data_IF_362092311371
#
_entry.id   IF_362092311371
#
_cell.length_a   1.000
_cell.length_b   1.000
_cell.length_c   1.000
_cell.angle_alpha   90.00
_cell.angle_beta   90.00
_cell.angle_gamma   90.00
#
_symmetry.space_group_name_H-M   'P 1'
#
loop_
_entity.id
_entity.type
_entity.pdbx_description
1 polymer ?
#
# COMPACT_ATOMS: atom_id res chain seq x y z
N UNK A 1 -5.98 -3.42 -20.07
CA UNK A 1 -4.07 -3.41 -20.19
C UNK A 1 -3.80 -4.56 -20.26
N UNK A 2 -2.80 -4.76 -21.05
CA UNK A 2 -2.26 -6.22 -21.66
C UNK A 2 -1.43 -6.39 -20.04
N UNK A 3 -1.45 -8.00 -20.24
CA UNK A 3 -0.48 -9.28 -19.89
C UNK A 3 1.04 -8.38 -19.91
N UNK A 4 1.31 -7.74 -20.88
CA UNK A 4 2.69 -6.86 -20.52
C UNK A 4 2.98 -6.09 -19.85
N UNK A 5 2.04 -5.34 -18.96
CA UNK A 5 2.15 -4.46 -17.50
C UNK A 5 2.50 -5.54 -16.06
N UNK A 6 1.43 -6.13 -16.48
CA UNK A 6 1.42 -7.29 -15.69
C UNK A 6 2.47 -8.17 -15.37
N UNK A 7 3.22 -8.47 -16.55
CA UNK A 7 4.34 -9.12 -16.81
C UNK A 7 5.45 -8.45 -16.19
N UNK A 8 5.98 -6.96 -16.83
CA UNK A 8 6.67 -6.21 -16.24
C UNK A 8 6.47 -5.73 -15.14
N UNK A 9 5.49 -5.88 -14.31
CA UNK A 9 5.42 -5.24 -12.87
C UNK A 9 6.17 -6.91 -11.92
N UNK A 10 5.25 -7.77 -12.56
CA UNK A 10 6.25 -9.42 -12.57
C UNK A 10 7.91 -9.29 -12.03
N UNK A 11 7.97 -8.87 -13.51
CA UNK A 11 9.88 -9.15 -14.26
C UNK A 11 10.18 -7.99 -12.51
N UNK A 12 10.56 -6.68 -12.70
CA UNK A 12 10.76 -5.87 -11.48
C UNK A 12 10.85 -6.34 -10.18
N UNK A 13 9.23 -6.40 -9.22
CA UNK A 13 8.44 -7.26 -8.54
C UNK A 13 9.66 -8.11 -8.13
N UNK A 14 9.58 -9.37 -8.34
CA UNK A 14 10.32 -10.83 -8.36
C UNK A 14 12.01 -10.26 -8.01
N UNK A 15 12.99 -9.51 -9.14
CA UNK A 15 13.98 -9.03 -8.28
C UNK A 15 14.37 -8.11 -7.67
N UNK A 16 13.12 -7.76 -7.21
CA UNK A 16 13.00 -7.00 -5.64
C UNK A 16 13.02 -8.00 -4.56
N UNK A 17 12.06 -8.48 -5.01
CA UNK A 17 12.03 -9.77 -3.67
C UNK A 17 12.87 -10.76 -3.83
N UNK A 18 14.06 -10.91 -4.62
CA UNK A 18 14.90 -11.67 -4.44
C UNK A 18 16.12 -11.23 -4.09
N UNK A 19 16.26 -9.49 -3.91
CA UNK A 19 17.44 -8.77 -3.33
C UNK A 19 17.08 -8.83 -2.06
N UNK A 20 16.13 -8.81 -1.40
CA UNK A 20 15.27 -8.63 -0.30
C UNK A 20 15.55 -10.25 0.56
N UNK A 21 14.92 -10.80 0.13
CA UNK A 21 14.93 -12.48 0.47
C UNK A 21 16.60 -12.98 0.16
N UNK A 22 17.57 -12.51 -0.58
CA UNK A 22 18.53 -12.93 -0.47
C UNK A 22 19.57 -12.18 1.20
N UNK A 23 19.19 -11.00 1.30
CA UNK A 23 19.27 -9.93 1.92
C UNK A 23 19.14 -10.53 3.51
N UNK A 24 17.91 -11.06 3.76
CA UNK A 24 17.31 -11.53 4.69
C UNK A 24 18.16 -13.02 4.95
N UNK A 25 18.46 -13.84 3.86
CA UNK A 25 19.17 -14.72 4.22
C UNK A 25 21.16 -14.55 4.65
N UNK A 26 21.06 -13.94 4.39
CA UNK A 26 22.49 -12.85 4.94
C UNK A 26 22.34 -12.61 6.30
N UNK A 27 21.16 -12.63 7.09
CA UNK A 27 21.47 -12.03 8.59
C UNK A 27 20.99 -13.17 8.93
N UNK A 28 20.15 -14.35 8.29
CA UNK A 28 20.45 -16.01 9.01
C UNK A 28 21.77 -16.37 9.14
N UNK A 29 22.67 -16.12 8.37
CA UNK A 29 24.10 -16.68 7.75
C UNK A 29 24.88 -15.84 9.59
N UNK A 30 24.63 -14.83 9.33
CA UNK A 30 25.13 -13.76 10.22
C UNK A 30 24.80 -14.90 12.37
N UNK A 31 23.34 -14.90 12.02
CA UNK A 31 23.07 -15.26 13.29
C UNK A 31 24.00 -16.80 13.36
N UNK A 32 23.54 -17.92 12.17
CA UNK A 32 24.43 -19.10 12.54
C UNK A 32 25.63 -19.08 12.97
N UNK A 33 26.37 -18.19 12.28
CA UNK A 33 28.08 -18.26 12.46
C UNK A 33 28.32 -17.26 13.83
N UNK A 34 26.98 -16.86 14.74
CA UNK A 34 27.35 -16.10 16.34
C UNK A 34 27.98 -17.37 16.84
N UNK A 35 28.90 -17.09 17.90
CA UNK A 35 28.85 -18.15 19.33
C UNK A 35 27.56 -17.97 19.67
N UNK A 36 27.41 -19.53 20.11
CA UNK A 36 25.91 -19.66 20.88
C UNK A 36 25.46 -18.99 21.96
N UNK A 37 26.60 -18.24 22.53
CA UNK A 37 26.38 -17.19 23.90
C UNK A 37 25.75 -15.97 23.23
N UNK A 38 26.06 -15.89 22.00
CA UNK A 38 25.56 -14.34 21.39
C UNK A 38 24.55 -14.69 20.52
N UNK A 39 24.09 -15.79 20.24
CA UNK A 39 23.14 -15.68 18.83
C UNK A 39 21.95 -15.04 18.85
N UNK A 40 21.15 -15.38 20.59
CA UNK A 40 19.89 -14.40 20.40
C UNK A 40 20.06 -13.27 21.31
N UNK A 41 21.30 -12.48 21.09
CA UNK A 41 21.44 -11.05 21.07
C UNK A 41 21.44 -10.56 19.47
N UNK A 42 22.23 -11.22 18.73
CA UNK A 42 22.60 -11.24 17.27
C UNK A 42 21.46 -11.17 16.70
N UNK A 43 20.05 -12.06 16.74
CA UNK A 43 18.74 -12.35 16.44
C UNK A 43 18.37 -10.34 17.03
N UNK A 44 18.38 -10.28 18.44
CA UNK A 44 17.46 -9.01 18.51
C UNK A 44 17.96 -7.97 17.75
N UNK A 45 19.71 -7.64 17.52
CA UNK A 45 20.31 -6.69 16.81
C UNK A 45 20.14 -6.65 15.73
N UNK A 46 19.39 -7.46 14.59
CA UNK A 46 19.21 -8.02 13.28
C UNK A 46 17.60 -7.51 13.17
N UNK A 47 17.09 -7.32 14.15
CA UNK A 47 15.33 -7.26 13.51
C UNK A 47 15.31 -6.11 13.18
N UNK A 48 16.03 -5.09 13.43
CA UNK A 48 15.80 -3.38 12.90
C UNK A 48 16.50 -3.78 10.96
N UNK A 49 16.89 -4.40 11.06
CA UNK A 49 17.62 -4.76 9.51
C UNK A 49 16.62 -5.61 8.48
N UNK A 50 16.27 -6.63 9.60
CA UNK A 50 14.67 -7.34 8.69
C UNK A 50 13.38 -6.02 8.51
N UNK A 51 13.57 -5.63 9.37
CA UNK A 51 12.43 -4.45 8.96
C UNK A 51 12.63 -3.34 8.04
N UNK A 52 14.10 -3.19 8.16
CA UNK A 52 14.48 -2.43 6.95
C UNK A 52 14.29 -2.81 5.67
N UNK A 53 14.36 -4.48 5.21
CA UNK A 53 13.85 -5.12 4.00
C UNK A 53 12.55 -5.21 3.77
N UNK A 54 11.72 -5.34 4.69
CA UNK A 54 10.29 -5.11 4.43
C UNK A 54 9.86 -3.57 3.99
N UNK A 55 10.31 -1.96 4.49
CA UNK A 55 9.91 -1.25 4.32
C UNK A 55 10.92 -1.02 2.98
N UNK A 56 11.75 -1.34 2.40
CA UNK A 56 12.56 -1.27 1.26
C UNK A 56 11.90 -1.77 0.31
N UNK A 57 11.32 -2.96 0.32
CA UNK A 57 9.97 -4.05 -0.23
C UNK A 57 9.19 -3.27 -0.84
N UNK A 58 8.47 -2.55 0.48
CA UNK A 58 7.26 -2.08 0.31
C UNK A 58 7.05 -0.97 -0.37
N UNK A 59 8.51 0.06 -0.47
CA UNK A 59 8.34 1.16 -1.18
C UNK A 59 8.50 1.18 -2.65
N UNK A 60 9.73 -0.12 -2.78
CA UNK A 60 10.13 -0.09 -4.26
C UNK A 60 9.03 -0.82 -5.18
N UNK A 61 8.28 -1.73 -4.31
CA UNK A 61 7.12 -2.76 -5.23
C UNK A 61 5.83 -1.63 -5.84
N UNK A 62 5.67 -0.62 -4.58
CA UNK A 62 4.72 0.27 -4.36
C UNK A 62 4.65 1.56 -5.67
N UNK A 63 6.16 2.18 -5.84
CA UNK A 63 6.39 3.14 -6.59
C UNK A 63 6.67 1.88 -8.26
N UNK A 64 6.92 1.12 -8.18
CA UNK A 64 6.81 0.20 -9.21
C UNK A 64 5.28 -0.37 -9.83
N UNK A 65 4.65 -0.41 -8.88
CA UNK A 65 2.42 -0.45 -8.71
C UNK A 65 2.46 1.20 -9.75
N UNK A 66 2.67 2.34 -9.19
CA UNK A 66 2.37 3.13 -9.72
C UNK A 66 3.20 3.53 -11.01
N UNK A 67 4.06 2.97 -11.68
CA UNK A 67 5.36 3.15 -12.44
C UNK A 67 4.01 2.35 -14.00
N UNK A 68 3.57 1.12 -13.45
CA UNK A 68 3.26 -0.03 -14.14
C UNK A 68 1.59 0.50 -14.84
N UNK A 69 1.35 1.10 -13.35
CA UNK A 69 -0.38 2.10 -13.64
C UNK A 69 -0.68 2.93 -14.79
N UNK A 70 1.33 3.83 -14.58
CA UNK A 70 1.27 5.20 -15.42
C UNK A 70 1.47 4.58 -16.52
N UNK A 71 2.64 3.64 -17.34
CA UNK A 71 2.61 3.50 -18.46
C UNK A 71 1.62 2.68 -19.44
N UNK A 72 0.99 1.93 -18.46
CA UNK A 72 -0.15 1.69 -19.29
C UNK A 72 -1.85 2.57 -20.08
N UNK A 73 -1.07 4.08 -19.61
CA UNK A 73 -1.88 5.25 -20.13
C UNK A 73 -1.52 6.53 -19.77
N UNK A 74 -0.85 7.11 -20.53
CA UNK A 74 -0.48 8.35 -20.77
C UNK A 74 0.88 9.33 -19.55
N UNK A 75 0.93 10.36 -20.25
CA UNK A 75 2.19 11.15 -18.84
C UNK A 75 1.48 11.14 -17.69
N UNK A 76 2.07 11.64 -16.72
CA UNK A 76 2.26 12.21 -15.29
C UNK A 76 0.34 12.85 -14.87
N UNK A 77 0.40 14.14 -16.11
CA UNK A 77 -0.71 14.61 -15.24
C UNK A 77 -2.20 14.36 -15.57
N UNK A 78 -2.44 13.15 -16.28
CA UNK A 78 -3.21 12.04 -16.29
C UNK A 78 -3.45 10.97 -15.42
N UNK A 79 -1.92 10.69 -15.20
CA UNK A 79 -1.98 9.88 -13.70
C UNK A 79 -2.58 10.70 -12.46
N UNK A 80 -2.81 11.84 -12.16
CA UNK A 80 -3.53 12.57 -11.66
C UNK A 80 -4.90 12.77 -11.60
N UNK A 81 -5.89 12.16 -12.93
CA UNK A 81 -7.04 12.00 -13.36
C UNK A 81 -7.59 10.91 -12.52
N UNK A 82 -7.05 9.67 -13.21
CA UNK A 82 -7.30 8.41 -12.84
C UNK A 82 -7.08 8.38 -11.30
N UNK A 83 -6.13 8.52 -10.40
CA UNK A 83 -6.13 8.34 -9.24
C UNK A 83 -6.83 9.07 -8.56
N UNK A 84 -7.37 9.98 -9.16
CA UNK A 84 -7.64 11.39 -8.57
C UNK A 84 -9.74 10.51 -9.06
N UNK A 85 -9.86 10.46 -9.63
CA UNK A 85 -11.00 10.06 -10.26
C UNK A 85 -11.71 8.49 -8.42
N UNK A 86 -10.37 7.49 -8.78
CA UNK A 86 -10.34 6.81 -7.90
C UNK A 86 -10.62 7.13 -6.43
N UNK A 87 -9.71 8.03 -5.90
CA UNK A 87 -9.63 8.55 -4.44
C UNK A 87 -11.18 9.46 -4.28
N UNK A 88 -11.71 9.92 -5.11
CA UNK A 88 -13.00 10.32 -5.45
C UNK A 88 -14.52 9.51 -5.24
N UNK A 89 -14.01 8.62 -6.13
CA UNK A 89 -15.33 7.22 -5.93
C UNK A 89 -15.43 6.65 -5.13
N UNK A 90 -14.47 6.40 -4.14
CA UNK A 90 -14.46 6.13 -2.63
C UNK A 90 -14.21 6.85 -1.87
N UNK A 91 -14.06 8.01 -1.61
CA UNK A 91 -14.88 9.33 -0.60
C UNK A 91 -16.09 9.25 -1.06
N UNK A 92 -16.91 9.48 -2.01
CA UNK A 92 -18.31 8.86 -2.22
C UNK A 92 -18.59 7.40 -1.98
N UNK A 93 -18.25 6.81 -1.80
CA UNK A 93 -18.61 5.34 -1.00
C UNK A 93 -18.27 4.99 0.01
N UNK A 94 -17.62 5.62 0.90
CA UNK A 94 -17.23 5.86 1.97
C UNK A 94 -17.73 6.66 3.37
N UNK A 95 -18.26 7.88 2.39
CA UNK A 95 -18.67 9.02 3.23
C UNK A 95 -20.18 9.90 2.81
N UNK A 96 -20.40 9.02 1.48
CA UNK A 96 -21.68 9.72 1.34
C UNK A 96 -23.13 8.76 2.31
N UNK A 97 -22.71 9.05 3.61
CA UNK A 97 -23.90 8.75 4.36
C UNK A 97 -25.10 10.24 4.37
N UNK A 98 -24.34 11.39 4.32
CA UNK A 98 -25.21 12.46 3.77
C UNK A 98 -24.70 13.31 2.48
N UNK A 99 -25.79 14.34 2.03
CA UNK A 99 -25.41 14.98 0.76
C UNK A 99 -24.28 16.11 0.85
N UNK A 100 -24.08 16.73 2.40
CA UNK A 100 -23.16 17.53 2.50
C UNK A 100 -21.62 17.04 2.89
N UNK A 101 -21.38 15.78 2.85
CA UNK A 101 -20.24 15.08 3.03
C UNK A 101 -19.71 14.68 1.69
N UNK A 102 -20.83 14.54 0.55
CA UNK A 102 -20.71 14.55 -0.64
C UNK A 102 -19.87 15.65 -1.45
N UNK A 103 -20.39 16.81 -1.03
CA UNK A 103 -20.16 17.99 -1.47
C UNK A 103 -19.03 18.66 -0.99
N UNK A 104 -18.71 18.63 0.51
CA UNK A 104 -17.05 18.60 0.73
C UNK A 104 -16.15 18.00 0.57
N UNK A 105 -16.22 16.32 0.05
CA UNK A 105 -15.57 15.78 -0.73
C UNK A 105 -15.10 16.35 -2.20
N UNK A 106 -16.30 16.52 -3.04
CA UNK A 106 -16.00 17.08 -4.32
C UNK A 106 -14.75 18.84 -4.26
N UNK A 107 -15.51 19.27 -3.44
CA UNK A 107 -14.90 20.47 -3.35
C UNK A 107 -13.17 20.62 -2.75
N UNK A 108 -12.63 19.55 -1.92
CA UNK A 108 -11.54 18.93 -1.47
C UNK A 108 -10.61 18.26 -3.18
N UNK A 109 -11.39 17.92 -3.49
CA UNK A 109 -10.79 17.45 -4.81
C UNK A 109 -10.97 18.28 -6.41
N UNK A 110 -11.66 18.89 -6.49
CA UNK A 110 -11.84 19.96 -7.63
C UNK A 110 -10.80 21.17 -7.43
N UNK A 111 -10.95 21.57 -6.33
CA UNK A 111 -9.77 23.25 -5.76
C UNK A 111 -10.94 24.15 -6.32
N UNK A 112 -12.21 23.79 -6.93
CA UNK A 112 -13.22 24.86 -7.58
C UNK A 112 -14.53 24.98 -6.53
N UNK A 113 -14.57 26.81 -6.72
CA UNK A 113 -16.12 26.85 -5.60
C UNK A 113 -17.19 25.61 -5.91
N UNK A 114 -17.62 25.31 -5.24
CA UNK A 114 -18.93 24.54 -5.33
C UNK A 114 -19.92 24.82 -6.26
N UNK A 115 -20.37 23.79 -7.42
CA UNK A 115 -21.50 24.19 -8.24
C UNK A 115 -22.60 23.78 -7.10
N UNK A 116 -23.14 25.36 -7.75
CA UNK A 116 -24.56 25.78 -7.46
C UNK A 116 -25.68 24.55 -6.64
N UNK A 117 -25.87 24.89 -5.78
CA UNK A 117 -26.72 23.73 -4.37
C UNK A 117 -27.74 22.71 -5.23
N UNK A 118 -28.51 23.28 -6.44
CA UNK A 118 -28.77 22.97 -7.90
C UNK A 118 -28.13 21.64 -8.42
N UNK A 119 -27.39 21.97 -9.16
CA UNK A 119 -26.61 21.18 -10.05
C UNK A 119 -25.47 20.38 -8.94
N UNK A 120 -25.18 20.59 -7.65
CA UNK A 120 -25.13 19.26 -6.90
C UNK A 120 -25.68 18.50 -6.43
N UNK A 121 -27.16 18.82 -6.91
CA UNK A 121 -28.53 17.72 -6.32
C UNK A 121 -28.49 16.60 -7.72
N UNK A 122 -28.30 17.14 -8.59
CA UNK A 122 -28.46 16.55 -10.04
C UNK A 122 -27.00 15.63 -10.31
N UNK A 123 -25.96 16.53 -9.69
CA UNK A 123 -24.64 15.60 -9.82
C UNK A 123 -24.74 14.39 -8.71
N UNK A 124 -25.19 14.66 -7.77
CA UNK A 124 -24.89 13.40 -6.80
C UNK A 124 -26.15 12.52 -6.87
N UNK A 125 -27.27 12.82 -7.08
CA UNK A 125 -28.21 12.17 -7.78
C UNK A 125 -27.80 10.96 -9.16
N UNK A 126 -27.58 11.37 -9.92
CA UNK A 126 -26.84 10.86 -10.88
C UNK A 126 -25.78 9.72 -10.83
N UNK A 127 -25.00 10.30 -9.86
CA UNK A 127 -23.36 9.37 -9.69
C UNK A 127 -23.93 8.58 -8.97
N UNK A 128 -24.93 8.01 -7.94
CA UNK A 128 -25.33 7.37 -6.84
C UNK A 128 -25.89 5.77 -7.51
N UNK A 129 -26.31 6.39 -9.07
CA UNK A 129 -26.93 5.20 -9.54
C UNK A 129 -25.95 4.80 -11.12
N UNK A 130 -24.85 5.52 -11.32
CA UNK A 130 -23.72 4.90 -12.51
C UNK A 130 -22.73 5.79 -12.45
N UNK A 131 -21.66 4.89 -11.65
CA UNK A 131 -20.14 4.99 -12.03
C UNK A 131 -19.94 5.64 -13.79
N UNK A 132 -20.61 5.38 -14.77
CA UNK A 132 -19.73 5.67 -15.84
C UNK A 132 -19.91 7.55 -16.17
N UNK A 133 -21.47 7.95 -15.35
CA UNK A 133 -21.41 9.56 -15.62
C UNK A 133 -20.85 10.58 -14.73
N UNK A 134 -19.87 9.82 -13.79
CA UNK A 134 -18.97 10.18 -13.38
C UNK A 134 -17.90 10.89 -14.22
N UNK A 135 -17.70 9.57 -14.96
CA UNK A 135 -16.84 9.73 -16.62
C UNK A 135 -17.21 10.74 -17.41
N UNK A 136 -17.99 11.40 -17.74
CA UNK A 136 -19.03 12.20 -18.57
C UNK A 136 -18.71 13.34 -17.69
N UNK A 137 -19.01 13.57 -16.15
CA UNK A 137 -18.74 14.90 -15.42
C UNK A 137 -17.01 15.51 -15.61
N UNK A 138 -16.24 14.59 -16.24
CA UNK A 138 -14.70 14.73 -15.97
C UNK A 138 -14.04 15.04 -17.21
N UNK A 139 -14.82 15.24 -18.26
CA UNK A 139 -14.27 15.62 -19.50
C UNK A 139 -13.38 16.53 -19.54
N UNK A 140 -13.40 17.62 -18.25
CA UNK A 140 -12.33 18.24 -18.31
C UNK A 140 -11.45 17.48 -17.21
N UNK A 141 -9.89 18.05 -17.32
CA UNK A 141 -8.67 16.84 -16.44
C UNK A 141 -9.29 17.69 -15.19
N UNK A 142 -9.37 16.73 -14.42
CA UNK A 142 -9.68 16.28 -12.71
C UNK A 142 -7.94 17.06 -12.37
N UNK A 143 -7.68 18.44 -12.08
CA UNK A 143 -6.45 18.62 -11.15
C UNK A 143 -6.73 18.57 -9.86
N UNK A 144 -5.92 17.68 -9.52
CA UNK A 144 -5.84 17.29 -7.79
C UNK A 144 -4.93 18.40 -7.08
N UNK A 145 -5.32 19.22 -6.49
CA UNK A 145 -4.33 20.46 -5.64
C UNK A 145 -3.29 20.14 -5.16
N UNK A 146 -2.84 18.47 -4.91
CA UNK A 146 -1.69 18.27 -5.03
C UNK A 146 -1.41 16.59 -5.03
N UNK A 147 -0.29 16.21 -5.59
CA UNK A 147 -0.15 14.76 -6.09
C UNK A 147 1.11 14.71 -4.91
N UNK A 148 1.98 15.43 -4.33
CA UNK A 148 2.53 14.71 -3.39
C UNK A 148 1.98 14.75 -2.07
N UNK A 149 0.67 15.03 -1.76
CA UNK A 149 -0.23 14.15 -0.88
C UNK A 149 -0.62 12.84 -0.74
N UNK A 150 -0.55 12.08 -1.76
CA UNK A 150 -1.10 11.06 -2.29
C UNK A 150 -0.25 9.74 -1.71
N UNK A 151 1.35 9.76 -1.18
CA UNK A 151 2.11 8.74 -1.50
C UNK A 151 1.99 9.20 0.09
N UNK A 152 1.51 8.14 1.53
CA UNK A 152 2.50 8.21 2.45
C UNK A 152 3.64 7.81 3.12
N UNK A 153 4.77 8.55 3.01
CA UNK A 153 6.34 8.20 2.69
C UNK A 153 6.94 8.31 4.19
N UNK A 154 6.02 8.28 5.16
CA UNK A 154 6.71 8.22 6.71
C UNK A 154 7.28 6.82 6.75
N UNK A 155 8.60 6.97 7.58
CA UNK A 155 9.79 6.43 7.45
C UNK A 155 9.25 4.97 8.99
N UNK A 156 8.39 4.82 8.87
CA UNK A 156 7.82 3.74 9.41
C UNK A 156 6.82 3.22 8.64
N UNK A 157 6.61 2.19 7.80
CA UNK A 157 5.63 1.13 7.07
C UNK A 157 4.43 0.54 8.27
N UNK A 158 4.33 1.88 8.65
CA UNK A 158 3.21 0.51 9.81
C UNK A 158 1.73 0.46 8.89
N UNK A 159 0.88 -0.67 9.83
CA UNK A 159 -0.27 -0.47 9.05
C UNK A 159 -1.19 0.22 9.03
N UNK A 160 -1.45 1.38 9.28
CA UNK A 160 -1.56 2.40 9.19
C UNK A 160 -0.92 3.24 7.90
N UNK A 161 0.02 3.47 7.62
CA UNK A 161 0.54 3.90 6.52
C UNK A 161 0.16 2.81 5.15
N UNK A 162 0.20 1.69 5.65
CA UNK A 162 -0.44 0.63 4.17
C UNK A 162 -1.74 0.75 3.77
N UNK A 163 -2.47 1.32 4.90
CA UNK A 163 -4.05 1.40 4.60
C UNK A 163 -4.22 2.95 3.92
N UNK A 164 -3.90 3.73 4.68
CA UNK A 164 -3.76 5.47 4.02
C UNK A 164 -3.43 5.39 2.17
N UNK A 165 -2.25 4.39 1.95
CA UNK A 165 -1.44 4.31 1.09
C UNK A 165 -2.81 3.66 0.16
N UNK A 166 -3.01 2.69 0.59
CA UNK A 166 -4.07 1.80 -0.24
C UNK A 166 -5.73 2.54 -0.19
N UNK A 167 -5.78 3.32 0.64
CA UNK A 167 -6.45 3.80 0.34
C UNK A 167 -7.07 5.12 -0.68
N UNK A 168 -5.60 5.98 -0.70
CA UNK A 168 -5.12 7.16 -1.65
C UNK A 168 -5.38 6.57 -2.74
N UNK A 169 -4.90 4.89 -3.22
CA UNK A 169 -4.67 4.78 -4.05
C UNK A 169 -6.40 4.01 -4.78
N UNK A 170 -6.98 3.78 -4.11
CA UNK A 170 -8.03 3.32 -4.21
C UNK A 170 -7.74 1.69 -4.43
N UNK A 171 -6.72 0.99 -3.98
CA UNK A 171 -6.66 -0.46 -3.37
C UNK A 171 -7.30 -1.05 -1.66
N UNK A 172 -7.95 -2.36 -2.23
CA UNK A 172 -8.62 -3.07 -0.99
C UNK A 172 -7.73 -3.52 -0.21
N UNK A 173 -7.39 -2.69 0.94
CA UNK A 173 -6.69 -3.56 1.95
C UNK A 173 -7.32 -4.86 2.35
N UNK A 174 -8.39 -5.03 2.49
CA UNK A 174 -8.80 -5.94 3.00
C UNK A 174 -8.44 -7.45 2.41
N UNK A 175 -8.27 -7.27 0.83
CA UNK A 175 -8.04 -8.50 0.04
C UNK A 175 -6.41 -8.93 0.46
N UNK A 176 -5.45 -7.75 0.83
CA UNK A 176 -4.45 -8.25 1.66
C UNK A 176 -4.28 -8.68 2.87
N UNK A 177 -5.27 -8.35 3.46
CA UNK A 177 -5.68 -9.32 4.79
C UNK A 177 -6.00 -10.81 4.40
N UNK A 178 -6.78 -10.72 3.46
CA UNK A 178 -7.25 -12.14 3.21
C UNK A 178 -5.94 -13.00 3.22
N UNK A 179 -5.41 -12.61 1.66
CA UNK A 179 -4.44 -13.12 1.28
C UNK A 179 -2.76 -13.73 2.61
N UNK A 180 -2.92 -12.73 3.34
CA UNK A 180 -2.09 -13.39 4.46
C UNK A 180 -2.94 -14.45 5.69
N UNK A 181 -4.18 -13.94 5.80
CA UNK A 181 -4.85 -15.04 6.39
C UNK A 181 -4.76 -16.25 6.39
N UNK A 182 -4.76 -16.43 4.40
CA UNK A 182 -4.75 -18.16 3.97
C UNK A 182 -3.54 -19.01 4.80
N UNK A 183 -2.27 -18.18 5.06
CA UNK A 183 -1.15 -18.57 5.76
C UNK A 183 -1.37 -18.73 7.39
N UNK A 184 -2.66 -18.21 7.56
CA UNK A 184 -2.33 -17.99 9.32
C UNK A 184 -1.70 -17.12 9.67
N UNK A 185 -1.74 -16.00 9.13
CA UNK A 185 -0.92 -14.35 9.27
C UNK A 185 -1.88 -13.71 9.35
N UNK A 186 -2.02 -12.59 10.57
CA UNK A 186 -2.49 -11.75 11.14
C UNK A 186 -1.99 -10.36 10.56
N UNK A 187 -2.24 -9.45 9.87
CA UNK A 187 -1.68 -8.81 9.13
C UNK A 187 -1.16 -7.77 10.47
N UNK A 188 -2.11 -6.99 11.29
CA UNK A 188 -2.21 -5.89 11.93
C UNK A 188 -0.98 -6.10 13.12
N UNK A 189 -1.66 -7.32 14.02
CA UNK A 189 -0.74 -7.81 14.71
C UNK A 189 0.87 -8.32 14.63
N UNK A 190 1.13 -8.98 13.70
CA UNK A 190 2.42 -9.06 13.42
C UNK A 190 3.40 -7.67 12.96
N UNK A 191 2.77 -7.48 12.07
CA UNK A 191 3.60 -6.13 11.36
C UNK A 191 3.64 -5.20 13.01
N UNK A 192 2.33 -4.91 13.86
CA UNK A 192 3.07 -4.31 15.15
C UNK A 192 4.09 -5.07 16.08
N UNK A 193 3.94 -6.36 16.08
CA UNK A 193 5.00 -6.46 16.54
C UNK A 193 6.65 -6.41 16.05
N UNK A 194 6.33 -6.63 14.79
CA UNK A 194 7.87 -6.51 13.38
C UNK A 194 8.13 -4.94 14.24
N UNK A 195 7.81 -3.92 13.94
CA UNK A 195 7.81 -2.24 13.94
C UNK A 195 7.90 -2.35 15.62
N UNK A 196 7.46 -2.28 16.76
CA UNK A 196 7.39 -2.56 18.02
C UNK A 196 8.67 -2.85 18.54
N UNK A 197 9.27 -4.02 17.83
CA UNK A 197 10.56 -4.90 18.68
C UNK A 197 11.49 -3.52 18.01
N UNK A 198 11.66 -3.27 16.62
CA UNK A 198 12.16 -2.68 15.90
C UNK A 198 12.39 -1.30 16.56
N UNK A 199 11.44 -0.52 16.50
CA UNK A 199 11.54 0.58 17.74
C UNK A 199 12.57 0.73 19.10
N UNK A 200 11.66 -0.51 19.88
CA UNK A 200 12.48 -0.63 21.26
C UNK A 200 13.85 -0.23 20.83
N UNK A 201 14.37 -1.25 19.98
CA UNK A 201 15.71 -1.58 19.77
C UNK A 201 16.09 -0.17 19.43
N UNK A 202 15.78 0.44 18.41
CA UNK A 202 16.28 1.89 17.85
C UNK A 202 15.94 2.92 18.94
N UNK A 203 15.50 2.65 19.84
CA UNK A 203 15.18 3.78 21.36
C UNK A 203 15.95 3.31 22.45
N UNK A 204 16.79 2.33 22.28
CA UNK A 204 17.89 1.78 23.68
C UNK A 204 17.06 0.94 24.49
N UNK A 205 15.50 0.30 24.61
CA UNK A 205 14.97 -0.47 25.43
C UNK A 205 15.82 -1.64 25.94
N UNK A 206 15.76 -1.80 27.08
CA UNK A 206 16.94 -2.94 27.78
C UNK A 206 16.34 -4.44 26.50
N UNK A 207 17.60 -4.75 26.03
CA UNK A 207 17.96 -5.57 25.05
C UNK A 207 17.40 -6.81 25.69
N UNK A 208 16.02 -7.79 25.30
CA UNK A 208 15.68 -9.12 25.93
C UNK A 208 16.24 -9.98 24.67
N UNK A 209 17.38 -10.85 24.86
CA UNK A 209 17.90 -11.51 23.90
C UNK A 209 16.51 -12.32 23.24
N UNK A 210 16.42 -11.78 21.85
CA UNK A 210 15.18 -12.43 21.00
C UNK A 210 15.04 -14.28 20.60
N UNK A 211 14.41 -15.08 21.06
CA UNK A 211 14.28 -16.62 20.85
C UNK A 211 14.27 -16.72 19.31
N UNK A 212 15.07 -17.79 19.01
CA UNK A 212 14.88 -18.90 17.89
C UNK A 212 13.58 -18.84 17.10
N UNK A 213 11.99 -19.17 17.87
CA UNK A 213 11.06 -19.48 17.47
C UNK A 213 10.48 -17.78 17.19
N UNK A 214 10.96 -16.93 17.69
CA UNK A 214 10.23 -15.40 17.42
C UNK A 214 10.70 -15.01 16.34
N UNK A 215 12.18 -14.81 16.30
CA UNK A 215 13.19 -14.39 15.15
C UNK A 215 12.46 -15.08 13.72
N UNK A 216 12.33 -16.25 13.85
CA UNK A 216 11.51 -17.45 12.91
C UNK A 216 10.25 -16.58 12.82
N UNK A 217 9.07 -16.48 13.00
CA UNK A 217 8.11 -15.96 13.41
C UNK A 217 8.33 -14.26 12.35
N UNK A 218 8.85 -13.56 13.24
CA UNK A 218 9.27 -12.75 12.10
C UNK A 218 9.50 -12.31 11.09
N UNK A 219 11.12 -13.32 10.73
CA UNK A 219 11.46 -13.77 9.24
C UNK A 219 10.09 -13.63 8.48
N UNK A 220 9.42 -15.68 8.91
CA UNK A 220 8.44 -15.37 7.84
C UNK A 220 7.39 -14.62 7.44
N UNK A 221 6.91 -14.09 8.75
CA UNK A 221 6.12 -13.01 8.41
C UNK A 221 6.33 -11.87 7.41
N UNK A 222 7.70 -11.21 7.37
CA UNK A 222 8.21 -10.77 6.40
C UNK A 222 7.97 -10.72 5.35
N UNK A 223 8.92 -12.29 4.83
CA UNK A 223 8.62 -12.46 3.61
C UNK A 223 7.15 -12.89 3.03
N UNK A 224 6.39 -13.28 3.71
CA UNK A 224 5.17 -13.61 3.26
C UNK A 224 4.33 -12.33 3.03
N UNK A 225 4.68 -11.56 3.87
CA UNK A 225 3.86 -10.16 3.54
C UNK A 225 4.66 -9.43 2.23
N UNK A 226 5.71 -9.32 2.16
CA UNK A 226 6.16 -8.93 1.05
C UNK A 226 5.88 -10.19 -0.50
N UNK A 227 5.45 -11.00 0.10
CA UNK A 227 5.20 -11.55 -1.12
C UNK A 227 3.36 -11.57 -1.50
N UNK A 228 3.05 -11.35 -0.24
CA UNK A 228 1.26 -11.06 -0.43
C UNK A 228 0.94 -9.42 -0.93
N UNK A 229 1.88 -8.71 -0.39
CA UNK A 229 1.89 -7.57 -0.93
C UNK A 229 2.38 -7.44 -2.16
N UNK A 230 3.03 -8.18 -3.10
CA UNK A 230 3.15 -8.16 -4.57
C UNK A 230 1.92 -8.79 -5.01
N UNK A 231 1.57 -9.97 -4.77
CA UNK A 231 0.42 -10.54 -5.37
C UNK A 231 -0.75 -10.06 -5.31
N UNK A 232 -1.01 -9.03 -4.11
CA UNK A 232 -2.16 -8.18 -4.01
C UNK A 232 -1.69 -6.84 -5.19
N UNK A 233 -0.30 -6.17 -5.63
CA UNK A 233 -0.86 -5.37 -6.55
C UNK A 233 -0.52 -5.49 -7.52
N UNK A 234 -0.10 -6.84 -7.89
CA UNK A 234 -0.30 -7.45 -9.20
C UNK A 234 -1.47 -7.93 -9.68
N UNK A 235 -2.42 -8.76 -8.72
CA UNK A 235 -3.68 -8.93 -8.70
C UNK A 235 -4.26 -7.50 -9.34
N UNK A 236 -4.58 -6.43 -8.49
CA UNK A 236 -4.90 -4.75 -9.04
C UNK A 236 -4.50 -4.51 -10.03
N UNK A 237 -3.17 -5.13 -10.77
CA UNK A 237 -2.78 -4.82 -12.19
C UNK A 237 -3.62 -5.26 -12.91
N UNK A 238 -3.50 -6.62 -12.91
CA UNK A 238 -4.36 -7.87 -13.72
C UNK A 238 -5.61 -7.62 -13.88
N UNK A 239 -6.19 -7.41 -13.29
CA UNK A 239 -7.65 -7.08 -13.39
C UNK A 239 -8.07 -5.92 -13.68
N UNK A 240 -7.98 -5.25 -14.83
CA UNK A 240 -8.25 -4.12 -15.70
C UNK A 240 -9.50 -3.54 -15.05
N UNK A 241 -10.35 -3.68 -13.98
CA UNK A 241 -11.32 -3.79 -13.75
C UNK A 241 -11.57 -3.00 -11.73
N UNK A 242 -10.37 -3.30 -11.14
CA UNK A 242 -10.02 -3.19 -9.82
C UNK A 242 -9.52 -1.69 -9.42
N UNK A 243 -8.85 -1.27 -10.16
CA UNK A 243 -9.25 0.71 -10.26
C UNK A 243 -10.31 1.12 -10.40
N UNK A 244 -11.49 0.02 -10.92
CA UNK A 244 -12.61 0.19 -10.99
C UNK A 244 -13.95 -0.65 -9.97
N UNK A 245 -13.41 -1.27 -9.02
CA UNK A 245 -14.79 -1.79 -8.41
C UNK A 245 -14.19 -2.62 -6.99
N UNK A 246 -14.78 -1.81 -6.32
CA UNK A 246 -16.37 -1.97 -5.80
C UNK A 246 -16.64 -0.55 -5.12
#
# INVERSE_FOLDING_TARGET
MSSEHAEAFMLASDAVYDECQAGIATLDKIIVSCSSLYTNQARNALVPALYAYWERFFRVIFAEFLHCASVGSRPLHELNHNLGRLRLRRELETRAHTRDDLLRGLQTISGAQPPPLAEARKLLASARDTLHEIEQLCDAPLSFVDPETWIVTESNVRFEVIERNCKRLGLDVRRLKSLLEESQIFLHPSLKDLVDTRNGIAHGDSITPLQPERWEALRSFTLSLMNATQLFLLEAISDDGYLLAS
#
